data_IF_359012690880
#
_entry.id   IF_359012690880
#
_cell.length_a   1.000
_cell.length_b   1.000
_cell.length_c   1.000
_cell.angle_alpha   90.00
_cell.angle_beta   90.00
_cell.angle_gamma   90.00
#
_symmetry.space_group_name_H-M   'P 1'
#
loop_
_entity.id
_entity.type
_entity.pdbx_description
1 polymer ?
#
# COMPACT_ATOMS: atom_id res chain seq x y z
N UNK A 1 -0.86 -9.69 -2.28
CA UNK A 1 -0.26 -9.16 -3.54
C UNK A 1 0.98 -8.29 -3.21
N UNK A 2 1.83 -9.18 -2.97
CA UNK A 2 3.19 -8.07 -2.66
C UNK A 2 3.78 -7.25 -3.93
N UNK A 3 3.05 -7.56 -4.98
CA UNK A 3 3.77 -7.55 -6.46
C UNK A 3 3.74 -5.69 -6.69
N UNK A 4 2.72 -4.88 -5.68
CA UNK A 4 2.61 -3.53 -5.68
C UNK A 4 3.09 -2.67 -5.09
N UNK A 5 3.93 -3.57 -3.59
CA UNK A 5 5.22 -2.76 -2.50
C UNK A 5 5.97 -3.03 -3.57
N UNK A 6 6.26 -4.67 -4.47
CA UNK A 6 7.70 -4.11 -5.11
C UNK A 6 7.86 -3.61 -6.42
N UNK A 7 6.95 -3.18 -6.72
CA UNK A 7 6.44 -2.25 -7.85
C UNK A 7 6.97 -0.69 -7.55
N UNK A 8 6.34 -0.23 -6.35
CA UNK A 8 6.58 0.92 -5.84
C UNK A 8 8.39 0.66 -5.18
N UNK A 9 8.36 0.26 -4.74
CA UNK A 9 10.14 -0.11 -4.21
C UNK A 9 11.25 0.30 -5.27
N UNK A 10 10.71 -0.48 -6.45
CA UNK A 10 11.63 -0.56 -7.90
C UNK A 10 11.29 0.85 -8.76
N UNK A 11 10.51 1.35 -8.42
CA UNK A 11 10.41 3.07 -8.39
C UNK A 11 11.04 3.99 -8.12
N UNK A 12 11.21 3.59 -6.48
CA UNK A 12 11.86 4.78 -6.00
C UNK A 12 13.64 4.12 -5.85
N UNK A 13 13.96 3.06 -6.28
CA UNK A 13 14.99 2.91 -6.73
C UNK A 13 15.25 2.82 -8.14
N UNK A 14 14.88 3.54 -9.07
CA UNK A 14 15.23 3.78 -10.53
C UNK A 14 14.81 5.15 -10.60
N UNK A 15 14.23 6.18 -9.68
CA UNK A 15 13.63 7.30 -9.98
C UNK A 15 14.47 8.02 -8.05
N UNK A 16 15.14 8.43 -8.08
CA UNK A 16 15.41 8.93 -6.97
C UNK A 16 15.06 10.29 -6.87
N UNK A 17 14.77 10.96 -7.89
CA UNK A 17 13.71 12.62 -7.40
C UNK A 17 12.37 12.91 -7.37
N UNK A 18 11.93 11.27 -6.63
CA UNK A 18 10.67 11.31 -6.26
C UNK A 18 10.66 10.87 -4.87
N UNK A 19 11.90 10.90 -4.56
CA UNK A 19 12.17 11.21 -3.28
C UNK A 19 11.77 12.28 -2.07
N UNK A 20 10.96 12.01 -1.05
CA UNK A 20 10.26 13.23 -0.19
C UNK A 20 9.26 13.83 -0.83
N UNK A 21 8.71 13.43 -2.23
CA UNK A 21 7.85 14.40 -2.88
C UNK A 21 6.46 13.16 -3.20
N UNK A 22 6.87 11.50 -3.27
CA UNK A 22 5.66 10.89 -3.61
C UNK A 22 5.05 10.14 -2.38
N UNK A 23 3.89 9.82 -1.54
CA UNK A 23 3.90 8.29 -0.39
C UNK A 23 2.59 7.31 -1.48
N UNK A 24 2.94 6.35 -1.20
CA UNK A 24 2.34 5.18 -1.13
C UNK A 24 0.89 4.91 0.04
N UNK A 25 -0.15 4.93 -0.46
CA UNK A 25 -0.57 4.48 0.88
C UNK A 25 -1.67 3.05 0.35
N UNK A 26 -1.44 1.98 1.07
CA UNK A 26 -2.38 0.85 1.02
C UNK A 26 -2.90 0.67 2.12
N UNK A 27 -4.45 0.70 2.20
CA UNK A 27 -5.29 0.28 3.56
C UNK A 27 -5.68 -1.01 2.47
N UNK A 28 -5.69 -1.42 3.72
CA UNK A 28 -5.71 -3.28 3.59
C UNK A 28 -6.79 -3.52 4.88
N UNK A 29 -8.41 -3.32 4.85
CA UNK A 29 -9.32 -4.06 6.32
C UNK A 29 -8.90 -5.39 6.19
N UNK A 30 -8.66 -5.90 7.69
CA UNK A 30 -8.97 -7.16 8.20
C UNK A 30 -9.79 -7.94 7.62
N UNK A 31 -9.77 -8.96 6.70
CA UNK A 31 -10.68 -10.24 5.97
C UNK A 31 -9.92 -11.17 6.56
N UNK A 32 -11.27 -12.13 6.96
CA UNK A 32 -10.95 -13.16 7.50
C UNK A 32 -9.68 -13.24 8.02
N UNK A 33 -9.27 -13.04 8.84
CA UNK A 33 -8.37 -13.34 10.35
C UNK A 33 -7.88 -14.65 10.49
N UNK A 34 -8.44 -15.69 10.61
CA UNK A 34 -8.69 -16.64 10.49
C UNK A 34 -8.26 -18.27 9.47
N UNK A 35 -7.79 -17.34 8.23
CA UNK A 35 -7.17 -18.07 7.29
C UNK A 35 -5.74 -17.84 7.17
N UNK A 36 -5.11 -19.21 7.11
CA UNK A 36 -3.34 -18.99 7.21
C UNK A 36 -2.89 -17.68 5.96
N UNK A 37 -3.40 -18.44 4.52
CA UNK A 37 -2.67 -17.76 3.77
C UNK A 37 -3.18 -16.34 3.83
N UNK A 38 -3.95 -15.49 4.15
CA UNK A 38 -4.37 -14.13 4.46
C UNK A 38 -3.37 -13.77 5.82
N UNK A 39 -3.01 -14.28 6.61
CA UNK A 39 -2.40 -13.99 7.57
C UNK A 39 -0.45 -14.16 6.71
N UNK A 40 -0.02 -15.27 6.20
CA UNK A 40 1.13 -14.82 5.08
C UNK A 40 1.10 -14.10 4.30
N UNK A 41 0.31 -13.37 3.51
CA UNK A 41 0.09 -12.59 2.52
C UNK A 41 0.18 -10.91 3.25
N UNK A 42 -0.11 -10.96 4.60
CA UNK A 42 -0.15 -10.15 5.77
C UNK A 42 1.38 -10.69 6.34
N UNK A 43 2.33 -10.68 6.62
CA UNK A 43 3.26 -10.76 6.96
C UNK A 43 4.23 -10.11 5.95
N UNK A 44 3.91 -11.13 4.45
CA UNK A 44 4.91 -10.38 3.16
C UNK A 44 4.70 -9.02 3.21
N UNK A 45 3.72 -8.53 3.58
CA UNK A 45 3.47 -6.61 3.32
C UNK A 45 3.88 -6.23 4.40
N UNK A 46 3.65 -6.75 5.63
CA UNK A 46 4.39 -5.59 6.90
C UNK A 46 5.78 -6.02 6.73
N UNK A 47 6.37 -6.94 6.35
CA UNK A 47 8.11 -6.93 5.52
C UNK A 47 8.18 -6.64 4.82
N UNK A 48 7.53 -6.36 3.72
CA UNK A 48 8.25 -5.19 2.79
C UNK A 48 7.69 -4.29 3.17
N UNK A 49 6.87 -3.80 3.81
CA UNK A 49 6.71 -1.81 4.23
C UNK A 49 7.93 -1.42 5.37
N UNK A 50 7.95 -2.45 5.83
CA UNK A 50 9.00 -2.03 6.95
C UNK A 50 10.47 -2.57 6.31
N UNK A 51 10.69 -3.03 5.03
CA UNK A 51 11.97 -2.50 4.36
C UNK A 51 11.85 -1.58 3.31
N UNK A 52 10.95 -0.83 3.17
CA UNK A 52 11.22 -0.29 2.00
C UNK A 52 10.77 1.30 3.21
N UNK A 53 10.61 1.54 4.03
CA UNK A 53 10.58 2.37 4.94
C UNK A 53 12.23 2.66 5.26
N UNK A 54 12.41 1.43 6.00
CA UNK A 54 13.69 1.45 6.43
C UNK A 54 14.84 2.18 5.44
N UNK A 55 14.54 1.80 4.51
CA UNK A 55 15.54 1.71 3.50
C UNK A 55 15.65 3.20 2.54
N UNK A 56 14.27 3.41 2.51
CA UNK A 56 13.61 5.18 1.37
C UNK A 56 13.69 6.28 3.09
N UNK A 57 13.11 5.75 4.09
CA UNK A 57 12.86 7.07 4.83
C UNK A 57 13.62 7.54 5.26
N UNK A 58 12.93 9.28 5.21
CA UNK A 58 13.76 10.33 6.03
C UNK A 58 13.41 10.89 6.90
N UNK A 59 14.27 11.94 7.59
CA UNK A 59 12.80 12.66 8.71
C UNK A 59 12.05 13.42 8.23
N UNK A 60 10.68 13.17 8.34
CA UNK A 60 9.63 14.10 8.05
C UNK A 60 8.89 13.17 6.60
N UNK A 61 9.18 12.18 6.57
CA UNK A 61 8.86 11.27 5.19
C UNK A 61 8.78 9.54 5.45
N UNK A 62 7.60 9.54 5.40
CA UNK A 62 7.39 7.81 5.22
C UNK A 62 7.47 7.58 3.83
N UNK A 63 7.76 6.68 3.15
CA UNK A 63 7.80 6.49 1.67
C UNK A 63 6.12 5.65 1.38
N UNK A 64 6.00 4.91 2.16
CA UNK A 64 4.80 3.76 2.34
C UNK A 64 4.01 3.66 3.74
N UNK A 65 2.52 3.69 3.82
CA UNK A 65 1.66 3.42 4.96
C UNK A 65 1.00 2.63 4.50
N UNK A 66 1.16 1.42 5.23
CA UNK A 66 0.49 0.05 5.31
C UNK A 66 -0.69 0.06 6.38
N UNK A 67 -1.68 0.11 6.39
CA UNK A 67 -3.18 0.47 7.02
C UNK A 67 -3.83 -1.08 7.59
N UNK A 68 -3.58 -1.56 8.12
CA UNK A 68 -4.13 -3.05 8.45
C UNK A 68 -5.73 -2.58 9.53
N UNK A 69 -6.64 -1.36 8.88
CA UNK A 69 -7.64 -0.63 10.00
C UNK A 69 -8.78 -0.98 9.24
N UNK A 70 -9.73 -0.69 9.85
CA UNK A 70 -10.94 -0.18 9.11
C UNK A 70 -11.30 0.93 8.93
N UNK A 71 -11.87 1.70 7.81
CA UNK A 71 -12.11 2.94 8.13
C UNK A 71 -13.61 3.04 7.51
N UNK A 72 -14.32 4.40 7.31
CA UNK A 72 -15.50 4.49 7.34
C UNK A 72 -15.34 4.99 5.87
N UNK A 73 -16.20 4.49 5.20
CA UNK A 73 -16.84 4.74 3.56
C UNK A 73 -16.11 6.03 3.41
N UNK A 74 -16.69 7.31 4.32
CA UNK A 74 -16.88 8.37 4.02
C UNK A 74 -15.25 8.80 3.99
N UNK A 75 -14.50 8.46 5.24
CA UNK A 75 -13.25 9.07 5.26
C UNK A 75 -12.42 8.22 4.19
N UNK A 76 -12.74 7.00 3.61
CA UNK A 76 -11.98 6.21 2.07
C UNK A 76 -12.24 7.10 0.86
N UNK A 77 -13.10 8.10 1.16
CA UNK A 77 -13.60 9.02 -0.21
C UNK A 77 -12.98 10.11 -0.52
N UNK A 78 -12.29 10.67 0.99
CA UNK A 78 -11.41 11.48 0.88
C UNK A 78 -10.41 11.52 1.15
N UNK A 79 -9.84 10.12 0.87
CA UNK A 79 -8.44 9.67 1.17
C UNK A 79 -8.30 9.61 -0.71
N UNK A 80 -9.26 8.88 -1.21
CA UNK A 80 -9.31 8.72 -2.81
C UNK A 80 -9.39 9.92 -3.53
N UNK A 81 -9.92 11.13 -2.91
CA UNK A 81 -9.72 12.36 -3.80
C UNK A 81 -9.00 13.23 -3.48
N UNK A 82 -8.21 13.36 -2.00
CA UNK A 82 -6.62 13.82 -2.20
C UNK A 82 -5.66 12.97 -2.62
N UNK A 83 -5.83 11.61 -2.70
CA UNK A 83 -4.84 10.83 -3.93
C UNK A 83 -4.71 11.42 -5.43
N UNK A 84 -3.53 11.62 -5.82
CA UNK A 84 -3.30 11.72 -7.23
C UNK A 84 -3.27 10.92 -8.27
N UNK A 85 -2.95 9.44 -8.02
CA UNK A 85 -3.02 8.30 -8.22
C UNK A 85 -3.55 6.96 -7.30
N UNK A 86 -4.35 6.66 -8.42
CA UNK A 86 -5.53 5.31 -7.61
C UNK A 86 -4.95 4.21 -8.25
N UNK A 87 -4.21 3.08 -7.82
CA UNK A 87 -3.63 1.71 -7.91
C UNK A 87 -4.98 0.45 -7.85
N UNK A 88 -5.12 0.45 -8.53
CA UNK A 88 -5.94 -0.54 -8.55
C UNK A 88 -5.84 -1.69 -9.51
N UNK A 89 -5.01 -3.07 -9.09
CA UNK A 89 -4.63 -4.03 -9.52
C UNK A 89 -4.41 -5.52 -9.16
N UNK A 90 -5.84 -5.44 -9.13
CA UNK A 90 -5.76 -7.22 -9.01
C UNK A 90 -5.60 -8.44 -9.80
N UNK A 91 -4.87 -9.42 -9.16
CA UNK A 91 -4.73 -10.37 -10.00
C UNK A 91 -5.74 -11.44 -10.55
N UNK A 92 -6.56 -11.37 -9.89
CA UNK A 92 -7.97 -11.94 -10.43
C UNK A 92 -9.31 -11.24 -10.27
N UNK A 93 -10.08 -10.68 -10.58
CA UNK A 93 -11.62 -9.61 -10.35
C UNK A 93 -12.94 -10.42 -10.96
N UNK A 94 -13.81 -10.76 -10.27
CA UNK A 94 -15.16 -10.92 -11.00
C UNK A 94 -15.86 -9.57 -11.41
N UNK A 95 -15.94 -9.12 -10.53
CA UNK A 95 -16.67 -7.47 -10.41
C UNK A 95 -15.80 -6.19 -9.35
N UNK A 96 -14.79 -5.11 -9.78
CA UNK A 96 -14.58 -4.53 -8.75
C UNK A 96 -15.36 -2.91 -8.99
N UNK A 97 -16.13 -2.99 -7.85
CA UNK A 97 -16.65 -1.62 -7.44
C UNK A 97 -15.86 -0.37 -7.46
N UNK A 98 -14.54 -0.33 -7.41
CA UNK A 98 -13.66 0.41 -6.66
C UNK A 98 -12.94 1.46 -7.90
N UNK A 99 -13.58 1.02 -9.18
CA UNK A 99 -12.75 1.73 -10.19
C UNK A 99 -13.66 3.09 -10.41
#
# INVERSE_FOLDING_TARGET
MPERFLAYEALLENYPQHHGKIRYTQIAPTSRGDVQAYQDIRHQLENAAGRINGRYGQLGWTPLYYLNQHFERKLLMKIFRYSDVGLVTPLRDGMNLVA
#
